data_IF_428949948321
#
_entry.id   IF_428949948321
#
_cell.length_a   1.000
_cell.length_b   1.000
_cell.length_c   1.000
_cell.angle_alpha   90.00
_cell.angle_beta   90.00
_cell.angle_gamma   90.00
#
_symmetry.space_group_name_H-M   'P 1'
#
loop_
_entity.id
_entity.type
_entity.pdbx_description
1 polymer ?
#
# COMPACT_ATOMS: atom_id res chain seq x y z
N UNK A 1 15.96 8.14 27.33
CA UNK A 1 15.98 7.00 26.68
C UNK A 1 17.50 6.16 26.62
N UNK A 2 17.59 5.48 26.13
CA UNK A 2 18.87 4.78 26.09
C UNK A 2 20.17 5.09 25.56
N UNK A 3 21.10 5.33 25.47
CA UNK A 3 22.19 5.98 24.33
C UNK A 3 22.58 5.16 22.96
N UNK A 4 22.48 3.46 23.36
CA UNK A 4 21.93 2.82 22.08
C UNK A 4 21.15 3.15 21.07
N UNK A 5 19.64 3.90 21.57
CA UNK A 5 18.53 3.50 20.83
C UNK A 5 18.92 5.18 20.25
N UNK A 6 20.14 5.90 20.28
CA UNK A 6 20.01 7.13 19.61
C UNK A 6 21.34 6.91 18.47
N UNK A 7 21.94 6.42 19.27
CA UNK A 7 22.66 5.66 17.72
C UNK A 7 22.09 4.73 17.03
N UNK A 8 21.53 3.64 16.57
CA UNK A 8 20.68 2.84 16.08
C UNK A 8 20.23 3.96 15.17
N UNK A 9 18.98 4.71 15.98
CA UNK A 9 18.33 5.49 14.63
C UNK A 9 19.17 6.77 14.36
N UNK A 10 20.15 6.80 14.36
CA UNK A 10 21.66 7.89 14.02
C UNK A 10 22.09 7.41 12.70
N UNK A 11 22.27 5.98 12.63
CA UNK A 11 22.94 5.16 11.75
C UNK A 11 21.47 4.78 10.61
N UNK A 12 20.60 4.46 10.95
CA UNK A 12 19.50 4.41 10.24
C UNK A 12 19.33 5.73 9.10
N UNK A 13 19.01 6.51 10.17
CA UNK A 13 19.23 7.97 9.20
C UNK A 13 20.18 8.67 8.64
N UNK A 14 21.39 8.04 8.71
CA UNK A 14 22.60 8.26 7.71
C UNK A 14 22.34 7.41 6.66
N UNK A 15 21.87 6.01 6.76
CA UNK A 15 21.51 5.12 5.46
C UNK A 15 20.27 6.03 4.69
N UNK A 16 19.23 6.38 4.96
CA UNK A 16 18.52 7.05 4.45
C UNK A 16 19.22 8.49 3.56
N UNK A 17 19.80 8.73 4.60
CA UNK A 17 20.18 10.27 3.44
C UNK A 17 21.25 9.99 2.98
N UNK A 18 22.05 9.21 2.77
CA UNK A 18 23.02 8.89 2.10
C UNK A 18 22.23 8.02 0.43
N UNK A 19 21.51 6.98 0.84
CA UNK A 19 20.39 6.69 -0.07
C UNK A 19 19.85 7.98 -0.95
N UNK A 20 18.97 8.28 -0.19
CA UNK A 20 18.16 9.49 -0.91
C UNK A 20 19.02 10.86 -1.77
N UNK A 21 20.65 10.78 -1.27
CA UNK A 21 21.32 11.83 -1.80
C UNK A 21 22.00 11.22 -3.18
N UNK A 22 22.21 9.44 -2.69
CA UNK A 22 22.70 8.91 -4.22
C UNK A 22 21.79 8.49 -5.36
N UNK A 23 20.87 8.46 -4.69
CA UNK A 23 19.14 8.55 -5.75
C UNK A 23 18.57 9.56 -6.59
N UNK A 24 19.17 11.03 -5.84
CA UNK A 24 19.07 12.30 -6.17
C UNK A 24 19.71 12.60 -7.07
N UNK A 25 20.65 11.91 -7.00
CA UNK A 25 21.99 12.14 -7.98
C UNK A 25 21.87 11.75 -9.28
N UNK A 26 21.05 10.13 -9.60
CA UNK A 26 20.84 9.82 -10.84
C UNK A 26 19.81 10.45 -11.10
N UNK A 27 18.56 11.05 -10.94
CA UNK A 27 17.45 11.59 -10.74
C UNK A 27 17.70 12.82 -11.44
N UNK A 28 18.51 13.36 -10.89
CA UNK A 28 19.52 14.92 -11.56
C UNK A 28 20.16 14.88 -12.77
N UNK A 29 20.41 13.57 -13.49
CA UNK A 29 20.99 13.31 -14.12
C UNK A 29 19.61 12.77 -15.78
N UNK A 30 18.57 12.89 -15.66
CA UNK A 30 17.60 12.90 -16.08
C UNK A 30 16.41 13.64 -16.08
N UNK A 31 16.18 14.35 -14.68
CA UNK A 31 15.38 15.27 -14.66
C UNK A 31 15.92 16.60 -13.84
N UNK A 32 15.06 17.94 -14.38
CA UNK A 32 16.01 18.63 -13.54
C UNK A 32 15.44 18.99 -11.98
N UNK A 33 16.94 19.54 -11.47
CA UNK A 33 16.91 19.03 -10.29
C UNK A 33 16.77 19.46 -9.18
N UNK A 34 15.52 20.88 -9.64
CA UNK A 34 14.48 20.91 -8.64
C UNK A 34 13.18 19.52 -8.64
N UNK A 35 12.76 19.00 -9.57
CA UNK A 35 11.92 17.63 -9.24
C UNK A 35 12.91 16.41 -8.45
N UNK A 36 14.22 16.19 -8.63
CA UNK A 36 15.19 15.07 -8.98
C UNK A 36 15.12 15.22 -7.44
N UNK A 37 15.17 16.04 -6.58
CA UNK A 37 15.29 16.44 -4.71
C UNK A 37 14.14 16.01 -4.21
N UNK A 38 13.11 15.95 -4.68
CA UNK A 38 11.55 15.53 -3.91
C UNK A 38 11.26 13.93 -4.20
N UNK A 39 11.55 14.07 -5.85
CA UNK A 39 11.07 12.52 -6.31
C UNK A 39 12.04 11.52 -5.69
N UNK A 40 13.41 11.77 -5.18
CA UNK A 40 14.59 10.90 -4.44
C UNK A 40 14.18 10.65 -3.15
N UNK A 41 14.01 11.61 -2.69
CA UNK A 41 13.07 11.64 -1.20
C UNK A 41 11.55 10.46 -1.22
N UNK A 42 10.99 10.93 -1.58
CA UNK A 42 9.76 10.40 -1.91
C UNK A 42 9.75 8.74 -2.41
N UNK A 43 10.47 8.04 -3.46
CA UNK A 43 10.41 6.81 -3.61
C UNK A 43 11.69 6.46 -2.44
N UNK A 44 12.47 6.97 -1.88
CA UNK A 44 13.62 6.30 -0.65
C UNK A 44 12.11 6.01 0.68
N UNK A 45 11.56 7.25 1.25
CA UNK A 45 10.62 7.01 2.09
C UNK A 45 9.71 5.77 1.92
N UNK A 46 9.00 5.98 0.80
CA UNK A 46 7.91 5.15 0.46
C UNK A 46 8.25 3.56 0.17
N UNK A 47 9.88 3.55 -0.06
CA UNK A 47 10.13 1.98 -0.27
C UNK A 47 10.51 1.26 0.85
N UNK A 48 11.55 2.00 1.84
CA UNK A 48 11.48 2.15 3.33
C UNK A 48 10.08 2.17 3.84
N UNK A 49 8.95 2.76 4.25
CA UNK A 49 7.30 2.72 4.96
C UNK A 49 7.28 1.50 4.33
N UNK A 50 7.10 0.92 3.50
CA UNK A 50 6.07 -0.40 2.67
C UNK A 50 7.08 -1.70 3.16
N UNK A 51 8.46 -1.42 3.22
CA UNK A 51 9.42 -2.39 4.09
C UNK A 51 8.73 -2.54 4.77
N UNK A 52 8.87 -1.92 5.57
CA UNK A 52 8.50 -1.89 7.37
C UNK A 52 6.92 -2.32 7.76
N UNK A 53 6.24 -1.95 7.19
CA UNK A 53 4.47 -2.46 7.05
C UNK A 53 4.79 -4.09 6.55
N UNK A 54 5.47 -4.00 5.14
CA UNK A 54 5.45 -5.36 4.99
C UNK A 54 6.29 -6.43 6.05
N UNK A 55 7.22 -6.21 6.42
CA UNK A 55 7.76 -7.10 7.55
C UNK A 55 6.84 -6.58 8.67
N UNK A 56 6.11 -6.17 9.62
CA UNK A 56 5.24 -5.96 10.25
C UNK A 56 4.28 -6.90 10.40
N UNK A 57 4.02 -6.68 8.68
CA UNK A 57 2.42 -7.71 8.76
C UNK A 57 2.63 -9.44 8.52
N UNK A 58 3.92 -9.40 8.13
CA UNK A 58 4.33 -10.79 7.73
C UNK A 58 4.94 -11.06 9.21
N UNK A 59 5.57 -10.52 10.19
CA UNK A 59 5.50 -10.97 11.62
C UNK A 59 4.52 -10.98 11.97
N UNK A 60 3.19 -10.75 12.22
CA UNK A 60 1.43 -10.83 12.57
C UNK A 60 0.81 -11.76 11.84
N UNK A 61 1.21 -12.07 10.73
CA UNK A 61 -0.15 -12.46 9.89
C UNK A 61 1.01 -14.23 9.50
N UNK A 62 1.86 -14.46 9.10
CA UNK A 62 3.10 -15.21 8.67
C UNK A 62 2.39 -15.42 7.33
N UNK A 63 1.90 -14.37 6.36
CA UNK A 63 1.63 -14.87 5.32
C UNK A 63 2.14 -13.24 4.52
N UNK A 64 2.53 -13.34 3.21
CA UNK A 64 2.69 -12.69 2.30
C UNK A 64 1.80 -11.61 2.12
N UNK A 65 1.68 -10.10 1.88
CA UNK A 65 0.29 -9.05 1.73
C UNK A 65 1.13 -8.76 0.21
N UNK A 66 0.04 -8.05 -0.47
CA UNK A 66 0.42 -7.18 -1.98
C UNK A 66 1.35 -6.23 -1.13
N UNK A 67 0.96 -5.27 -0.10
CA UNK A 67 2.40 -4.84 0.50
C UNK A 67 3.90 -4.79 0.19
N UNK A 68 4.21 -6.48 0.60
CA UNK A 68 5.57 -7.12 0.02
C UNK A 68 5.58 -6.81 -1.11
N UNK A 69 4.67 -6.92 -2.52
CA UNK A 69 5.46 -6.97 -3.72
C UNK A 69 5.40 -5.47 -3.93
N UNK A 70 4.87 -4.61 -3.50
CA UNK A 70 4.70 -2.97 -3.82
C UNK A 70 6.22 -2.64 -2.72
N UNK A 71 6.30 -3.07 -1.50
CA UNK A 71 7.97 -3.23 -1.15
C UNK A 71 9.02 -3.37 -1.76
N UNK A 72 9.32 -4.87 -2.22
CA UNK A 72 9.92 -5.26 -2.67
C UNK A 72 10.19 -4.64 -4.53
N UNK A 73 9.14 -3.97 -5.45
CA UNK A 73 9.44 -3.32 -6.49
C UNK A 73 10.16 -1.93 -6.24
N UNK A 74 9.80 -1.18 -5.04
CA UNK A 74 10.30 0.08 -4.70
C UNK A 74 11.69 0.00 -4.35
N UNK A 75 11.83 -0.90 -3.63
CA UNK A 75 13.04 -1.55 -3.35
C UNK A 75 14.40 -1.45 -3.99
N UNK A 76 13.99 -2.07 -5.06
CA UNK A 76 14.60 -2.58 -6.30
C UNK A 76 14.87 -1.37 -6.95
N UNK A 77 13.84 -0.48 -7.44
CA UNK A 77 14.26 0.46 -7.98
C UNK A 77 15.03 1.39 -7.18
N UNK A 78 14.93 1.73 -5.51
CA UNK A 78 16.34 2.36 -4.87
C UNK A 78 17.30 1.67 -5.02
N UNK A 79 17.10 0.74 -5.21
CA UNK A 79 18.74 0.36 -5.89
C UNK A 79 18.83 0.34 -6.97
N UNK A 80 18.73 0.22 -7.51
CA UNK A 80 18.83 0.51 -9.22
C UNK A 80 19.28 2.19 -9.42
N UNK A 81 18.40 2.93 -9.00
CA UNK A 81 18.82 4.45 -8.61
C UNK A 81 20.41 5.15 -7.78
N UNK A 82 20.53 4.41 -6.94
CA UNK A 82 21.77 4.18 -5.98
C UNK A 82 22.70 3.70 -6.87
N UNK A 83 22.60 2.76 -7.39
CA UNK A 83 23.73 2.29 -8.40
C UNK A 83 24.16 2.65 -9.81
N UNK A 84 23.13 3.57 -10.12
CA UNK A 84 23.49 4.48 -11.24
C UNK A 84 23.75 5.59 -10.99
N UNK A 85 23.18 6.25 -9.96
CA UNK A 85 23.67 7.40 -9.20
C UNK A 85 25.23 7.36 -8.57
N UNK A 86 25.98 6.29 -8.17
CA UNK A 86 26.81 6.30 -7.17
C UNK A 86 28.27 6.30 -8.75
N UNK A 87 27.87 5.57 -10.04
CA UNK A 87 28.47 5.69 -11.14
C UNK A 87 28.34 7.06 -11.61
N UNK A 88 27.58 7.68 -11.45
CA UNK A 88 26.92 9.73 -11.94
C UNK A 88 28.41 9.76 -10.79
N UNK A 89 28.45 9.89 -9.47
CA UNK A 89 29.05 10.63 -8.25
C UNK A 89 30.46 10.06 -8.91
N UNK A 90 30.67 8.80 -9.49
CA UNK A 90 32.31 8.52 -9.50
C UNK A 90 32.72 9.53 -10.73
N UNK A 91 31.73 9.57 -11.76
CA UNK A 91 32.38 9.97 -12.94
C UNK A 91 32.80 11.90 -12.74
N UNK A 92 31.82 12.15 -11.77
CA UNK A 92 31.82 13.78 -11.53
C UNK A 92 33.29 13.71 -10.86
N UNK A 93 33.73 12.96 -9.27
CA UNK A 93 34.95 12.65 -8.95
C UNK A 93 36.25 12.88 -9.79
N UNK A 94 36.09 12.01 -10.70
CA UNK A 94 37.42 11.40 -11.55
C UNK A 94 37.27 12.80 -12.73
N UNK A 95 36.70 13.53 -13.35
CA UNK A 95 37.23 14.54 -14.06
C UNK A 95 37.15 14.12 -15.16
N UNK A 96 36.20 13.05 -15.63
CA UNK A 96 36.54 13.20 -17.45
C UNK A 96 36.25 13.77 -18.24
N UNK A 97 37.69 13.95 -18.78
CA UNK A 97 37.76 15.38 -20.22
C UNK A 97 36.74 15.12 -20.97
N UNK A 98 36.69 16.29 -22.00
CA UNK A 98 35.53 16.28 -22.95
C UNK A 98 36.15 15.98 -24.35
N UNK A 99 35.90 15.71 -25.14
CA UNK A 99 36.43 15.65 -26.86
C UNK A 99 36.02 17.09 -27.47
N UNK A 100 35.02 17.41 -27.18
CA UNK A 100 34.11 18.28 -27.86
C UNK A 100 34.98 19.19 -28.23
N UNK A 101 36.12 20.24 -27.64
CA UNK A 101 36.74 21.34 -28.31
C UNK A 101 37.41 20.88 -29.69
N UNK A 102 38.16 19.50 -29.51
CA UNK A 102 39.11 18.57 -30.16
C UNK A 102 38.14 18.36 -31.73
N UNK A 103 36.89 17.89 -31.80
CA UNK A 103 35.88 17.50 -32.42
C UNK A 103 35.56 18.82 -33.16
N UNK A 104 35.35 19.51 -32.69
CA UNK A 104 35.12 21.05 -32.97
C UNK A 104 36.51 21.86 -34.28
N UNK A 105 37.80 21.62 -33.35
CA UNK A 105 38.51 21.80 -34.06
C UNK A 105 39.07 21.02 -35.55
N UNK A 106 39.00 19.57 -35.10
CA UNK A 106 39.12 18.93 -36.56
C UNK A 106 38.13 19.29 -37.74
N UNK A 107 36.70 19.23 -37.12
CA UNK A 107 35.65 19.95 -38.12
C UNK A 107 36.16 21.24 -38.61
N UNK A 108 36.35 22.31 -37.99
CA UNK A 108 37.25 23.36 -38.79
C UNK A 108 38.20 23.24 -39.55
N UNK A 109 39.16 22.53 -38.98
CA UNK A 109 40.44 21.98 -40.28
C UNK A 109 40.09 21.44 -41.17
N UNK A 110 38.87 20.37 -41.00
CA UNK A 110 38.79 19.13 -42.50
C UNK A 110 38.05 20.60 -43.22
N UNK A 111 37.17 21.32 -42.99
CA UNK A 111 36.54 22.45 -43.79
C UNK A 111 37.88 23.16 -44.78
N UNK A 112 38.62 23.47 -44.15
CA UNK A 112 39.46 23.96 -44.60
C UNK A 112 40.61 23.12 -45.82
N UNK A 113 40.31 22.10 -45.30
CA UNK A 113 41.05 21.04 -46.35
C UNK A 113 40.11 20.90 -47.24
N UNK A 114 38.82 20.63 -47.24
CA UNK A 114 37.89 20.90 -48.53
C UNK A 114 37.66 22.24 -49.41
N UNK A 115 37.58 23.02 -48.76
CA UNK A 115 38.18 24.49 -49.49
C UNK A 115 39.19 24.82 -50.19
N UNK A 116 40.38 23.72 -50.09
CA UNK A 116 41.49 23.89 -50.81
C UNK A 116 41.87 22.89 -51.97
N UNK A 117 40.78 21.44 -51.65
CA UNK A 117 41.35 20.58 -52.20
C UNK A 117 41.21 20.45 -53.48
N UNK A 118 40.40 21.29 -53.95
CA UNK A 118 40.10 21.76 -55.52
C UNK A 118 40.85 23.09 -56.35
N UNK A 119 42.11 23.37 -55.68
CA UNK A 119 42.15 24.29 -55.71
C UNK A 119 43.60 24.32 -56.43
N UNK A 120 44.40 24.64 -57.77
CA UNK A 120 45.30 24.34 -57.75
C UNK A 120 46.64 25.44 -57.63
N UNK A 121 46.11 26.50 -57.28
CA UNK A 121 47.24 27.82 -56.15
C UNK A 121 48.44 27.04 -55.93
N UNK A 122 49.51 27.26 -55.85
CA UNK A 122 50.63 26.82 -54.92
C UNK A 122 50.35 27.29 -53.35
N UNK A 123 49.57 28.35 -53.20
CA UNK A 123 49.48 29.04 -51.40
C UNK A 123 48.33 27.93 -51.02
N UNK A 124 47.34 27.19 -52.01
CA UNK A 124 46.16 26.53 -51.52
C UNK A 124 46.67 25.10 -51.51
N UNK A 125 47.66 24.42 -52.52
CA UNK A 125 48.65 23.22 -52.00
C UNK A 125 49.24 23.13 -50.91
N UNK A 126 50.16 24.40 -50.63
CA UNK A 126 50.44 24.54 -49.32
C UNK A 126 49.82 24.76 -48.01
N UNK A 127 48.48 25.38 -48.03
CA UNK A 127 47.57 25.51 -46.72
C UNK A 127 47.14 24.30 -46.76
N UNK A 128 46.24 23.39 -48.07
CA UNK A 128 45.93 22.03 -48.01
C UNK A 128 47.14 21.06 -46.90
N UNK A 129 48.35 21.37 -47.36
CA UNK A 129 49.37 20.40 -47.00
C UNK A 129 49.36 20.30 -45.35
N UNK A 130 49.58 21.42 -45.14
CA UNK A 130 49.88 22.03 -43.43
C UNK A 130 48.79 21.70 -42.55
N UNK A 131 47.02 22.49 -43.07
CA UNK A 131 45.81 22.06 -42.46
C UNK A 131 45.58 20.03 -42.57
N UNK A 132 46.45 19.45 -43.35
CA UNK A 132 46.61 17.69 -43.74
C UNK A 132 47.64 17.35 -42.43
N UNK A 133 48.31 18.15 -42.36
CA UNK A 133 49.39 17.68 -40.90
C UNK A 133 48.57 18.11 -39.42
N UNK A 134 48.30 19.51 -39.81
CA UNK A 134 47.49 19.71 -38.55
C UNK A 134 46.15 18.71 -38.14
N UNK A 135 45.34 18.44 -39.12
CA UNK A 135 44.82 17.31 -39.11
C UNK A 135 44.66 16.11 -38.29
N UNK A 136 45.79 15.49 -38.75
CA UNK A 136 47.38 14.32 -38.59
C UNK A 136 47.25 14.58 -36.68
N UNK A 137 47.94 15.83 -36.24
CA UNK A 137 47.85 15.79 -35.01
C UNK A 137 46.60 16.18 -34.19
N UNK A 138 45.64 16.49 -34.62
CA UNK A 138 44.42 16.62 -33.36
C UNK A 138 43.49 15.08 -33.76
N UNK A 139 43.89 14.70 -34.67
CA UNK A 139 43.77 12.90 -34.29
C UNK A 139 44.69 12.02 -33.60
N UNK A 140 45.63 12.25 -33.52
CA UNK A 140 46.87 11.55 -32.35
C UNK A 140 46.21 12.26 -31.01
N UNK A 141 45.95 13.71 -30.66
CA UNK A 141 45.54 14.22 -29.55
C UNK A 141 44.31 13.79 -29.26
N UNK A 142 43.18 13.44 -30.33
CA UNK A 142 41.68 13.26 -29.83
C UNK A 142 42.22 11.42 -29.43
N UNK A 143 42.92 10.62 -30.13
CA UNK A 143 43.15 9.44 -29.61
C UNK A 143 43.82 9.38 -28.38
N UNK A 144 44.61 10.49 -27.62
CA UNK A 144 44.95 9.85 -26.38
C UNK A 144 44.39 10.62 -25.16
N UNK A 145 43.26 11.66 -25.72
CA UNK A 145 42.45 11.85 -25.00
C UNK A 145 41.03 10.39 -24.92
N UNK A 146 41.32 9.64 -25.77
CA UNK A 146 40.14 8.78 -25.40
C UNK A 146 41.16 8.02 -24.48
N UNK A 147 42.34 7.49 -24.81
CA UNK A 147 42.67 6.78 -24.25
C UNK A 147 42.33 7.14 -22.31
N UNK A 148 42.72 8.24 -22.33
CA UNK A 148 42.45 9.12 -21.16
C UNK A 148 41.22 8.53 -19.98
N UNK A 149 39.95 8.85 -20.95
CA UNK A 149 38.68 9.13 -20.71
C UNK A 149 38.42 7.98 -20.51
N UNK A 150 38.94 6.21 -21.11
CA UNK A 150 39.44 5.07 -21.08
C UNK A 150 39.34 4.86 -19.93
N UNK A 151 40.76 5.20 -18.87
CA UNK A 151 41.34 5.26 -17.72
C UNK A 151 40.49 5.89 -16.88
N UNK A 152 40.41 7.14 -16.78
CA UNK A 152 38.89 7.66 -16.06
C UNK A 152 37.99 7.02 -16.04
N UNK A 153 37.39 6.61 -16.79
CA UNK A 153 36.27 5.52 -16.75
C UNK A 153 36.03 4.70 -16.32
N UNK A 154 37.73 3.87 -16.02
CA UNK A 154 37.63 2.63 -15.60
C UNK A 154 37.48 2.75 -13.85
N UNK A 155 38.36 3.99 -13.56
CA UNK A 155 39.19 4.91 -12.24
C UNK A 155 37.77 4.89 -11.55
N UNK A 156 36.85 5.81 -12.48
CA UNK A 156 35.50 5.69 -12.17
C UNK A 156 34.74 4.34 -11.57
N UNK A 157 34.34 3.59 -12.34
CA UNK A 157 34.14 2.43 -12.07
C UNK A 157 34.67 1.67 -11.05
N UNK A 158 35.79 1.50 -11.04
CA UNK A 158 36.45 0.85 -9.59
C UNK A 158 36.09 2.07 -8.26
N UNK A 159 35.90 3.08 -8.32
CA UNK A 159 35.66 3.79 -7.47
C UNK A 159 34.09 3.95 -7.13
N UNK A 160 33.04 3.45 -8.37
CA UNK A 160 31.39 3.16 -7.90
C UNK A 160 31.30 1.96 -7.01
N UNK A 161 32.41 1.07 -7.38
CA UNK A 161 32.39 -0.41 -6.83
C UNK A 161 32.98 -0.14 -5.72
N UNK A 162 33.30 0.17 -4.79
CA UNK A 162 33.90 0.39 -3.63
C UNK A 162 32.44 1.25 -2.94
N UNK A 163 31.47 2.10 -3.40
CA UNK A 163 30.70 3.30 -2.85
C UNK A 163 29.65 2.12 -2.18
N UNK A 164 29.81 1.04 -3.54
CA UNK A 164 28.73 0.31 -3.49
C UNK A 164 28.91 -0.80 -2.68
N UNK A 165 29.84 -1.30 -2.26
CA UNK A 165 30.14 -2.34 -0.83
C UNK A 165 30.06 -1.27 0.07
N UNK A 166 30.62 -0.36 0.43
CA UNK A 166 30.04 0.73 1.38
C UNK A 166 28.75 0.50 1.80
N UNK A 167 28.08 0.65 0.81
CA UNK A 167 26.57 0.57 0.87
C UNK A 167 25.97 -0.72 1.36
N UNK A 168 26.18 -1.43 0.68
CA UNK A 168 25.72 -2.82 1.39
C UNK A 168 26.45 -3.30 2.67
N UNK A 169 27.67 -3.00 2.86
CA UNK A 169 28.00 -3.31 4.57
C UNK A 169 26.61 -2.16 5.60
N UNK A 170 26.85 -0.90 5.40
CA UNK A 170 25.75 0.00 6.03
C UNK A 170 24.81 -0.32 5.92
N UNK A 171 23.96 -1.18 5.10
CA UNK A 171 22.82 -1.94 5.09
C UNK A 171 22.68 -3.20 5.90
N UNK A 172 24.03 -3.86 5.53
CA UNK A 172 24.31 -5.00 6.84
C UNK A 172 23.90 -4.31 8.40
N UNK A 173 24.88 -3.49 8.51
CA UNK A 173 25.09 -2.76 9.90
C UNK A 173 23.49 -2.42 9.83
N UNK A 174 22.86 -1.42 9.10
CA UNK A 174 21.63 -1.20 9.98
C UNK A 174 20.73 -1.98 10.32
N UNK A 175 20.84 -3.40 9.46
CA UNK A 175 19.86 -4.37 9.43
C UNK A 175 19.82 -5.36 10.77
N UNK A 176 21.16 -5.10 11.52
CA UNK A 176 21.68 -6.23 12.33
C UNK A 176 21.15 -5.11 13.81
N UNK A 177 21.17 -4.16 13.67
CA UNK A 177 21.30 -2.85 14.40
C UNK A 177 19.77 -2.44 14.67
N UNK A 178 18.71 -2.57 13.95
CA UNK A 178 17.28 -3.22 13.97
C UNK A 178 17.06 -4.34 14.41
N UNK A 179 17.51 -5.68 14.16
CA UNK A 179 16.72 -6.60 14.98
C UNK A 179 17.01 -7.21 16.04
N UNK A 180 18.34 -6.47 16.61
CA UNK A 180 19.09 -6.93 18.20
C UNK A 180 17.99 -5.57 19.24
N UNK A 181 17.24 -5.14 18.47
CA UNK A 181 16.79 -4.09 19.23
C UNK A 181 15.24 -4.47 19.71
N UNK A 182 14.73 -5.83 19.02
CA UNK A 182 13.22 -6.16 18.64
C UNK A 182 12.84 -6.35 19.92
N UNK A 183 13.94 -7.59 20.39
CA UNK A 183 13.48 -8.55 21.72
C UNK A 183 13.31 -8.04 23.33
N UNK A 184 14.02 -6.20 23.23
CA UNK A 184 14.65 -5.69 24.30
C UNK A 184 13.06 -4.79 24.91
N UNK A 185 11.79 -5.25 23.62
CA UNK A 185 10.68 -4.28 24.18
C UNK A 185 9.37 -5.23 24.69
N UNK A 186 9.67 -6.43 24.82
CA UNK A 186 8.76 -7.91 24.95
C UNK A 186 8.64 -8.24 26.59
N UNK A 187 9.97 -7.73 27.07
CA UNK A 187 9.98 -7.92 28.48
C UNK A 187 9.42 -6.57 29.27
N UNK A 188 9.58 -5.62 28.69
CA UNK A 188 9.21 -3.98 29.03
C UNK A 188 7.99 -3.84 28.92
N UNK A 189 6.91 -4.38 28.93
CA UNK A 189 5.72 -4.32 28.72
C UNK A 189 4.88 -4.84 29.89
N UNK A 190 5.63 -5.59 30.79
CA UNK A 190 4.82 -5.69 31.73
C UNK A 190 4.97 -4.99 33.57
N UNK A 191 6.38 -3.89 33.57
CA UNK A 191 6.63 -3.32 34.47
C UNK A 191 6.35 -1.81 34.69
N UNK A 192 5.33 -1.05 33.78
CA UNK A 192 5.15 0.34 34.42
C UNK A 192 4.02 0.29 33.94
N UNK A 193 3.12 0.36 35.33
CA UNK A 193 1.73 0.70 35.38
C UNK A 193 0.78 -0.08 36.73
N UNK A 194 1.05 -0.67 37.28
CA UNK A 194 0.29 -1.22 38.65
C UNK A 194 1.17 -1.05 40.17
N UNK A 195 0.63 -0.03 40.27
CA UNK A 195 1.11 0.23 41.62
C UNK A 195 0.18 1.69 41.74
N UNK A 196 -0.75 1.55 42.60
CA UNK A 196 -1.00 1.53 43.61
C UNK A 196 -2.64 1.53 43.34
N UNK A 197 -3.96 0.48 42.84
CA UNK A 197 -5.28 0.55 43.88
C UNK A 197 -5.22 -0.92 43.87
N UNK A 198 -4.72 -0.93 45.57
CA UNK A 198 -5.44 -2.27 45.99
C UNK A 198 -6.91 -2.24 46.24
N UNK A 199 -7.86 -2.93 45.51
CA UNK A 199 -9.27 -3.22 45.48
C UNK A 199 -9.58 -4.67 45.34
N UNK A 200 -9.81 -4.99 46.35
CA UNK A 200 -10.24 -6.21 46.74
C UNK A 200 -11.43 -6.90 45.56
N UNK A 201 -10.79 -6.91 44.40
CA UNK A 201 -12.32 -7.97 43.30
C UNK A 201 -12.52 -8.82 43.96
N UNK A 202 -14.05 -8.53 44.33
CA UNK A 202 -14.73 -9.67 44.84
C UNK A 202 -15.18 -10.89 43.74
N UNK A 203 -15.31 -12.27 44.29
CA UNK A 203 -15.83 -13.74 42.95
C UNK A 203 -16.89 -12.70 42.19
N UNK A 204 -17.40 -11.78 42.65
CA UNK A 204 -18.81 -11.25 41.65
C UNK A 204 -18.10 -10.53 40.53
N UNK A 205 -17.34 -9.38 40.87
CA UNK A 205 -16.34 -8.73 39.84
C UNK A 205 -15.79 -9.72 38.79
N UNK A 206 -15.30 -10.82 38.70
CA UNK A 206 -14.59 -11.79 38.11
C UNK A 206 -15.70 -12.23 37.20
N UNK A 207 -16.44 -12.65 37.89
CA UNK A 207 -18.13 -13.45 36.99
C UNK A 207 -18.20 -12.52 36.10
N UNK A 208 -18.59 -10.76 36.28
CA UNK A 208 -18.75 -9.94 35.39
C UNK A 208 -18.05 -9.69 34.11
N UNK A 209 -16.56 -10.10 35.08
CA UNK A 209 -15.48 -9.51 33.72
C UNK A 209 -15.85 -11.14 32.89
N UNK A 210 -15.25 -12.01 32.84
CA UNK A 210 -15.76 -13.02 32.17
C UNK A 210 -16.73 -13.31 31.46
N UNK A 211 -17.97 -12.96 31.84
CA UNK A 211 -19.23 -12.44 31.21
C UNK A 211 -18.94 -11.06 29.84
N UNK A 212 -17.97 -10.76 30.28
CA UNK A 212 -18.23 -9.43 29.15
C UNK A 212 -16.89 -10.10 28.52
N UNK A 213 -15.77 -10.97 28.81
CA UNK A 213 -15.23 -11.33 27.84
C UNK A 213 -15.78 -11.91 26.80
N UNK A 214 -17.16 -12.95 27.27
CA UNK A 214 -17.86 -13.99 26.12
C UNK A 214 -18.26 -13.11 25.35
N UNK A 215 -19.36 -11.81 26.04
CA UNK A 215 -19.98 -11.27 25.01
C UNK A 215 -19.02 -10.09 23.98
N UNK A 216 -18.01 -9.89 24.29
CA UNK A 216 -16.83 -9.44 23.18
C UNK A 216 -16.75 -10.65 22.25
N UNK A 217 -16.12 -11.44 22.51
CA UNK A 217 -16.37 -12.60 21.68
C UNK A 217 -17.66 -13.00 20.76
N UNK A 218 -18.85 -12.86 21.31
CA UNK A 218 -19.84 -13.03 20.58
C UNK A 218 -20.13 -11.83 19.59
N UNK A 219 -19.25 -10.83 20.32
CA UNK A 219 -20.09 -9.45 18.80
C UNK A 219 -19.23 -9.59 17.59
N UNK A 220 -17.32 -9.85 18.11
CA UNK A 220 -16.64 -9.95 17.49
C UNK A 220 -17.07 -11.47 15.88
N UNK A 221 -17.58 -12.18 16.49
CA UNK A 221 -18.08 -13.37 15.50
C UNK A 221 -19.02 -12.98 14.90
N UNK A 222 -20.44 -12.16 15.41
CA UNK A 222 -21.13 -11.44 14.30
C UNK A 222 -21.05 -10.38 13.20
N UNK A 223 -19.99 -9.90 13.72
CA UNK A 223 -19.40 -8.91 12.89
C UNK A 223 -18.39 -9.71 12.12
N UNK A 224 -18.10 -10.83 12.00
CA UNK A 224 -17.04 -11.88 10.76
C UNK A 224 -18.29 -12.34 10.02
N UNK A 225 -19.26 -13.18 10.28
CA UNK A 225 -20.34 -13.27 9.91
C UNK A 225 -21.06 -12.51 8.99
N UNK A 226 -21.25 -11.22 9.37
CA UNK A 226 -21.59 -9.87 8.99
C UNK A 226 -21.28 -9.42 7.48
N UNK A 227 -19.55 -10.29 8.08
CA UNK A 227 -19.00 -9.79 7.11
C UNK A 227 -19.07 -10.79 5.54
N UNK A 228 -19.21 -11.87 6.13
CA UNK A 228 -18.71 -12.73 5.23
C UNK A 228 -20.24 -12.74 4.83
N UNK A 229 -21.68 -12.62 4.66
CA UNK A 229 -22.38 -12.41 4.39
C UNK A 229 -22.48 -11.06 3.37
N UNK A 230 -22.07 -10.16 3.55
CA UNK A 230 -21.62 -9.19 2.92
C UNK A 230 -20.73 -9.28 1.73
N UNK A 231 -19.71 -10.12 1.84
CA UNK A 231 -18.82 -10.85 1.11
C UNK A 231 -19.95 -11.90 -0.13
N UNK A 232 -20.92 -12.47 0.53
CA UNK A 232 -21.40 -13.78 -0.81
C UNK A 232 -22.94 -12.91 -1.45
N UNK A 233 -22.87 -11.80 -0.47
CA UNK A 233 -24.16 -10.97 -1.37
C UNK A 233 -23.21 -10.36 -2.51
N UNK A 234 -22.31 -9.43 -2.51
CA UNK A 234 -21.71 -9.06 -3.16
C UNK A 234 -21.05 -9.83 -4.57
N UNK A 235 -20.75 -11.21 -4.09
CA UNK A 235 -20.34 -12.19 -5.17
C UNK A 235 -21.80 -12.67 -6.35
N UNK A 236 -22.93 -13.13 -5.15
CA UNK A 236 -24.12 -13.71 -5.96
C UNK A 236 -24.39 -12.07 -6.86
N UNK A 237 -24.71 -10.42 -6.21
CA UNK A 237 -24.76 -9.60 -7.58
C UNK A 237 -24.17 -9.93 -8.67
N UNK A 238 -22.95 -9.53 -8.43
CA UNK A 238 -21.54 -10.13 -9.76
C UNK A 238 -22.05 -11.14 -10.51
N UNK A 239 -22.52 -11.98 -9.78
CA UNK A 239 -22.45 -13.14 -10.91
C UNK A 239 -24.01 -13.28 -11.82
N UNK A 240 -25.10 -12.47 -11.31
CA UNK A 240 -26.30 -12.12 -11.37
C UNK A 240 -26.05 -11.12 -12.95
N UNK A 241 -24.79 -10.29 -12.40
CA UNK A 241 -24.83 -8.95 -13.60
C UNK A 241 -24.02 -9.87 -14.75
N UNK A 242 -22.80 -10.51 -14.54
CA UNK A 242 -22.55 -11.39 -15.89
C UNK A 242 -23.32 -11.98 -16.24
N UNK A 243 -24.33 -12.88 -15.92
CA UNK A 243 -25.32 -13.27 -16.33
C UNK A 243 -26.18 -12.66 -17.28
N UNK A 244 -26.66 -11.65 -16.67
CA UNK A 244 -27.68 -10.40 -17.56
C UNK A 244 -26.59 -9.81 -18.98
N UNK A 245 -24.62 -9.58 -18.78
CA UNK A 245 -24.05 -9.15 -19.69
C UNK A 245 -24.08 -10.62 -20.70
N UNK A 246 -23.91 -11.38 -20.36
CA UNK A 246 -24.14 -12.21 -21.21
C UNK A 246 -25.44 -12.57 -22.37
N UNK A 247 -26.32 -12.32 -21.81
CA UNK A 247 -27.76 -12.80 -22.11
C UNK A 247 -27.95 -11.52 -23.40
N UNK A 248 -27.78 -10.39 -22.98
CA UNK A 248 -28.23 -9.04 -23.52
C UNK A 248 -27.15 -8.09 -24.63
N UNK A 249 -26.40 -8.40 -24.31
CA UNK A 249 -24.83 -8.12 -25.17
C UNK A 249 -24.54 -6.48 -24.49
N UNK A 250 -23.42 -5.71 -25.42
CA UNK A 250 -23.24 -4.48 -25.13
C UNK A 250 -23.88 -3.43 -24.88
N UNK A 251 -25.35 -3.54 -25.45
CA UNK A 251 -25.98 -2.39 -25.46
C UNK A 251 -26.99 -2.19 -24.40
N UNK A 252 -27.14 -3.14 -23.56
CA UNK A 252 -27.82 -3.12 -22.26
C UNK A 252 -27.30 -2.19 -21.00
N UNK A 253 -26.00 -1.72 -21.18
CA UNK A 253 -25.24 -1.05 -19.95
C UNK A 253 -25.44 0.52 -19.49
N UNK A 254 -26.57 0.77 -20.65
CA UNK A 254 -26.98 2.12 -20.07
C UNK A 254 -28.61 2.30 -19.15
N UNK A 255 -29.13 0.87 -19.45
CA UNK A 255 -30.66 0.81 -18.62
C UNK A 255 -29.67 0.29 -17.24
N UNK A 256 -29.10 -0.34 -17.13
CA UNK A 256 -28.81 -0.87 -15.29
C UNK A 256 -27.99 0.12 -14.82
N UNK A 257 -27.46 1.61 -15.02
CA UNK A 257 -26.47 2.08 -14.45
C UNK A 257 -27.75 3.64 -14.44
N UNK A 258 -29.04 3.37 -15.36
CA UNK A 258 -30.07 4.42 -15.01
C UNK A 258 -30.87 3.72 -13.62
N UNK A 259 -31.01 2.33 -13.39
CA UNK A 259 -32.34 2.58 -12.08
C UNK A 259 -31.41 2.58 -10.94
N UNK A 260 -29.78 2.54 -10.87
CA UNK A 260 -29.53 3.21 -9.71
C UNK A 260 -29.44 4.36 -9.02
N UNK A 261 -29.95 5.08 -9.91
CA UNK A 261 -29.64 6.65 -9.73
C UNK A 261 -30.73 7.46 -9.28
N UNK A 262 -32.33 6.49 -9.85
CA UNK A 262 -33.64 7.45 -9.52
C UNK A 262 -34.41 6.29 -8.59
N UNK A 263 -33.77 6.34 -7.54
CA UNK A 263 -34.55 5.51 -6.79
C UNK A 263 -34.78 5.72 -5.40
N UNK A 264 -32.89 6.20 -4.91
CA UNK A 264 -32.47 6.71 -3.76
C UNK A 264 -33.57 7.16 -2.50
N UNK A 265 -34.51 8.11 -3.13
CA UNK A 265 -35.05 9.55 -2.56
C UNK A 265 -36.40 8.98 -2.23
N UNK A 266 -37.18 8.52 -3.22
CA UNK A 266 -38.79 7.88 -2.65
C UNK A 266 -38.66 6.80 -2.30
N UNK A 267 -37.92 6.02 -1.35
CA UNK A 267 -38.42 4.22 -1.64
C UNK A 267 -37.89 4.21 0.03
N UNK A 268 -37.26 5.46 0.78
CA UNK A 268 -37.37 5.47 2.26
C UNK A 268 -38.65 5.53 2.96
N UNK A 269 -39.40 6.62 2.42
CA UNK A 269 -40.75 7.04 2.68
C UNK A 269 -41.69 5.76 2.70
N UNK A 270 -41.81 5.10 1.38
CA UNK A 270 -42.53 3.73 1.91
C UNK A 270 -42.27 2.99 2.01
N UNK A 271 -41.05 2.33 2.63
CA UNK A 271 -40.36 1.40 3.37
C UNK A 271 -40.84 1.79 5.08
N UNK A 272 -41.03 2.93 5.24
CA UNK A 272 -41.38 3.57 6.95
C UNK A 272 -43.04 3.36 6.92
N UNK A 273 -43.90 3.68 6.20
CA UNK A 273 -45.20 3.80 6.08
C UNK A 273 -45.56 1.88 6.04
N UNK A 274 -44.87 1.47 5.32
CA UNK A 274 -45.45 -0.23 4.89
C UNK A 274 -44.88 -0.67 6.51
N UNK A 275 -43.85 -0.85 7.33
CA UNK A 275 -43.51 -0.74 8.43
C UNK A 275 -44.38 -0.45 9.19
N UNK A 276 -45.25 0.75 9.30
CA UNK A 276 -45.45 1.16 10.33
C UNK A 276 -47.38 0.40 10.02
N UNK A 277 -47.70 0.19 9.17
CA UNK A 277 -48.62 -0.35 8.95
C UNK A 277 -48.83 -2.47 9.41
N UNK A 278 -47.46 -2.40 8.74
CA UNK A 278 -47.07 -4.03 9.89
C UNK A 278 -47.38 -4.15 11.31
N UNK A 279 -46.70 -2.36 11.95
CA UNK A 279 -46.78 -2.91 13.24
C UNK A 279 -48.02 -2.31 13.89
N UNK A 280 -48.25 -1.64 13.09
CA UNK A 280 -50.21 -1.69 13.69
C UNK A 280 -50.97 -2.47 13.05
N UNK A 281 -50.43 -3.88 12.41
CA UNK A 281 -51.33 -4.67 12.38
C UNK A 281 -52.15 -5.10 11.10
N UNK A 282 -52.25 -4.00 10.99
CA UNK A 282 -53.32 -3.62 9.72
C UNK A 282 -52.91 -4.48 8.22
N UNK A 283 -51.60 -4.36 8.04
CA UNK A 283 -51.28 -5.21 7.05
C UNK A 283 -50.39 -6.35 7.69
N UNK A 284 -51.33 -7.86 7.18
CA UNK A 284 -51.15 -9.19 7.81
C UNK A 284 -50.39 -10.09 6.71
N UNK A 285 -51.17 -9.96 5.71
CA UNK A 285 -50.84 -10.57 4.68
C UNK A 285 -49.47 -10.40 4.11
N UNK A 286 -48.11 -11.48 4.29
CA UNK A 286 -47.07 -11.64 3.73
C UNK A 286 -46.89 -11.08 2.66
N UNK A 287 -47.65 -11.79 1.35
CA UNK A 287 -47.27 -11.60 0.00
C UNK A 287 -48.00 -10.31 -0.58
N UNK A 288 -48.71 -9.04 0.69
CA UNK A 288 -49.09 -7.94 -0.21
C UNK A 288 -47.67 -7.42 0.09
N UNK A 289 -46.70 -7.86 1.66
CA UNK A 289 -45.66 -6.46 1.93
C UNK A 289 -44.54 -7.30 1.18
N UNK A 290 -44.16 -8.35 0.67
CA UNK A 290 -43.02 -9.01 -0.35
C UNK A 290 -43.61 -8.39 -1.82
N UNK A 291 -44.84 -7.84 -2.37
CA UNK A 291 -45.28 -7.10 -3.30
C UNK A 291 -44.91 -5.68 -3.42
N UNK A 292 -45.33 -5.29 -2.19
CA UNK A 292 -45.20 -3.40 -2.03
C UNK A 292 -43.46 -3.10 -1.97
N UNK A 293 -42.95 -3.74 -0.94
CA UNK A 293 -41.66 -3.87 -0.54
C UNK A 293 -40.45 -4.17 -1.45
N UNK A 294 -40.81 -5.32 -2.65
CA UNK A 294 -40.42 -6.13 -2.96
C UNK A 294 -39.24 -7.12 -2.71
N UNK A 295 -39.42 -7.33 -1.33
CA UNK A 295 -38.96 -8.49 -0.36
C UNK A 295 -38.66 -10.01 -0.53
N UNK A 296 -37.87 -10.45 -0.56
CA UNK A 296 -37.51 -11.82 -0.51
C UNK A 296 -38.56 -12.19 0.56
N UNK A 297 -39.24 -14.03 0.66
CA UNK A 297 -39.57 -14.62 2.14
C UNK A 297 -38.97 -14.61 3.32
N UNK A 298 -37.89 -14.86 3.00
CA UNK A 298 -37.02 -14.76 3.96
C UNK A 298 -37.36 -13.68 5.17
N UNK A 299 -37.03 -12.36 4.00
CA UNK A 299 -37.27 -10.86 4.26
C UNK A 299 -38.53 -10.66 4.97
N UNK A 300 -39.27 -10.76 4.06
CA UNK A 300 -40.53 -10.80 4.80
C UNK A 300 -40.88 -11.52 5.96
N UNK A 301 -40.59 -12.74 6.22
CA UNK A 301 -40.97 -13.09 8.18
C UNK A 301 -39.80 -12.76 8.74
N UNK A 302 -38.84 -12.18 8.70
CA UNK A 302 -37.65 -11.60 9.90
C UNK A 302 -38.23 -10.44 9.95
N UNK A 303 -38.98 -9.47 8.70
CA UNK A 303 -39.92 -8.09 8.84
C UNK A 303 -40.74 -8.60 10.08
N UNK A 304 -42.27 -9.33 9.73
CA UNK A 304 -43.16 -9.56 10.81
C UNK A 304 -42.39 -10.02 12.11
N UNK A 305 -41.45 -11.11 12.28
CA UNK A 305 -41.00 -11.31 13.10
C UNK A 305 -40.52 -10.59 14.19
N UNK A 306 -39.89 -9.52 13.69
CA UNK A 306 -39.16 -8.30 14.60
C UNK A 306 -40.27 -6.87 14.57
N UNK A 307 -41.36 -7.33 13.81
CA UNK A 307 -42.47 -5.98 13.57
C UNK A 307 -44.22 -5.93 14.19
N UNK A 308 -44.12 -7.48 13.78
CA UNK A 308 -45.81 -7.85 13.88
C UNK A 308 -45.99 -7.70 15.63
N UNK A 309 -47.10 -7.46 15.72
CA UNK A 309 -47.73 -7.00 17.01
C UNK A 309 -47.67 -8.39 17.65
N UNK A 310 -47.05 -8.50 19.05
CA UNK A 310 -47.10 -10.09 19.35
C UNK A 310 -48.52 -10.38 19.46
N UNK A 311 -49.55 -11.49 19.73
CA UNK A 311 -50.83 -11.78 20.36
C UNK A 311 -50.64 -11.71 21.81
N UNK A 312 -51.57 -10.39 22.11
CA UNK A 312 -51.60 -10.76 23.79
C UNK A 312 -52.34 -11.45 24.00
N UNK A 313 -51.32 -12.85 25.46
CA UNK A 313 -52.51 -13.70 25.96
C UNK A 313 -53.55 -13.27 26.45
N UNK A 314 -54.36 -13.78 25.80
CA UNK A 314 -56.30 -13.74 26.51
C UNK A 314 -55.75 -14.33 27.86
N UNK A 315 -56.22 -13.75 29.09
CA UNK A 315 -55.87 -14.33 30.41
C UNK A 315 -57.69 -15.10 30.21
N UNK A 316 -57.26 -16.15 30.42
CA UNK A 316 -58.17 -17.39 30.24
C UNK A 316 -58.13 -17.72 31.68
N UNK A 317 -59.52 -16.86 32.72
CA UNK A 317 -59.37 -17.38 34.10
C UNK A 317 -59.38 -18.71 34.27
N UNK A 318 -58.61 -19.25 35.17
CA UNK A 318 -59.07 -21.10 35.25
C UNK A 318 -59.82 -20.71 37.15
N UNK A 319 -61.32 -20.84 36.90
CA UNK A 319 -61.90 -21.36 38.03
C UNK A 319 -60.96 -22.26 38.55
N UNK A 320 -60.91 -22.62 39.66
CA UNK A 320 -60.72 -24.06 40.39
C UNK A 320 -61.43 -23.63 41.62
N UNK A 321 -62.67 -24.19 41.29
CA UNK A 321 -63.48 -24.94 42.45
C UNK A 321 -62.97 -25.57 43.42
N UNK A 322 -62.81 -25.27 44.83
CA UNK A 322 -62.29 -26.84 45.88
C UNK A 322 -63.75 -27.43 45.75
N UNK A 323 -63.38 -28.33 45.92
CA UNK A 323 -64.45 -29.57 46.04
C UNK A 323 -63.50 -30.55 46.76
N UNK A 324 -63.56 -30.68 47.94
CA UNK A 324 -63.31 -31.73 49.41
C UNK A 324 -63.95 -32.96 48.94
N UNK A 325 -63.39 -34.00 49.11
CA UNK A 325 -63.97 -35.44 49.23
C UNK A 325 -64.01 -35.78 50.92
N UNK A 326 -65.38 -35.20 51.19
CA UNK A 326 -65.89 -36.23 52.80
C UNK A 326 -65.39 -37.59 52.79
N UNK A 327 -64.70 -38.12 53.72
CA UNK A 327 -64.83 -39.37 53.86
C UNK A 327 -65.60 -39.67 55.55
N UNK A 328 -66.48 -39.84 55.37
CA UNK A 328 -67.15 -40.14 56.88
C UNK A 328 -66.72 -41.69 57.73
N UNK A 329 -66.65 -41.51 58.63
CA UNK A 329 -65.96 -43.02 59.33
C UNK A 329 -67.40 -43.93 59.58
N UNK A 330 -67.57 -45.35 59.60
CA UNK A 330 -68.35 -45.77 60.34
C UNK A 330 -67.60 -46.88 60.51
N UNK A 331 -67.66 -46.94 62.09
CA UNK A 331 -67.27 -48.10 62.55
C UNK A 331 -68.36 -49.60 62.01
N UNK A 332 -67.45 -50.72 62.32
CA UNK A 332 -67.81 -52.33 62.62
C UNK A 332 -66.25 -53.12 63.41
#
# INVERSE_FOLDING_TARGET
MKLVRIADYSLILASLLYSSYVSCLFFASILPFYLAIPLALFIVILGHHYSFFAIQYFKENRKLSQASIIAIALMLTVFYSEWKGQHVQAKSVTGIPTTEKIDQHIEEVMQTIHQNANKKNWRNVEQYRSASQQLKMLQEEKQRLLETIEEKNSEAEQLASEFRVFSIILFLIAFVASTLNSDSTAESKISIGTTQVLTSYTPQDLQVLQQRKQQVNQKDLQQELQRELQQEAEYSVRKVTAQYQKETGPAGTNVASNLTNSSATDSSTDLETVIALVKSGELQDRREVMRRLKLNVIQANQLFKKHAPKPQQATIGFVTSKTTPKVAPKNA
#
